data_IF_559063244161
#
_entry.id   IF_559063244161
#
_cell.length_a   1.000
_cell.length_b   1.000
_cell.length_c   1.000
_cell.angle_alpha   90.00
_cell.angle_beta   90.00
_cell.angle_gamma   90.00
#
_symmetry.space_group_name_H-M   'P 1'
#
loop_
_entity.id
_entity.type
_entity.pdbx_description
1 polymer ?
#
# COMPACT_ATOMS: atom_id res chain seq x y z
N UNK A 1 6.73 84.32 30.37
CA UNK A 1 6.65 83.24 31.39
C UNK A 1 6.17 81.93 30.72
N UNK A 2 6.73 80.94 30.20
CA UNK A 2 7.17 79.90 29.18
C UNK A 2 5.58 79.05 29.25
N UNK A 3 5.43 79.27 27.78
CA UNK A 3 4.77 77.56 27.93
C UNK A 3 5.91 76.59 26.68
N UNK A 4 5.81 75.39 26.97
CA UNK A 4 7.03 74.43 26.19
C UNK A 4 6.15 73.91 25.15
N UNK A 5 7.13 74.00 23.98
CA UNK A 5 7.01 73.18 22.73
C UNK A 5 7.40 71.86 23.38
N UNK A 6 6.36 70.66 22.78
CA UNK A 6 6.40 69.36 23.00
C UNK A 6 7.50 69.21 21.87
N UNK A 7 8.79 68.32 21.97
CA UNK A 7 9.54 68.19 20.72
C UNK A 7 9.37 66.78 20.88
N UNK A 8 8.92 66.05 19.53
CA UNK A 8 9.27 64.93 18.76
C UNK A 8 10.31 64.41 18.98
N UNK A 9 10.86 63.24 19.69
CA UNK A 9 12.17 62.57 20.16
C UNK A 9 11.90 61.65 18.97
N UNK A 10 13.39 61.76 17.58
CA UNK A 10 13.46 61.06 17.07
C UNK A 10 13.55 59.82 16.76
N UNK A 11 12.71 59.10 15.77
CA UNK A 11 12.21 58.09 15.07
C UNK A 11 13.53 57.74 14.44
N UNK A 12 14.61 56.91 15.20
CA UNK A 12 15.80 56.13 14.71
C UNK A 12 15.90 55.53 13.40
N UNK A 13 17.01 56.17 12.67
CA UNK A 13 17.47 55.45 11.24
C UNK A 13 17.96 53.85 11.41
N UNK A 14 18.16 53.39 12.66
CA UNK A 14 18.26 52.33 13.00
C UNK A 14 17.76 51.54 13.06
N UNK A 15 16.18 51.61 13.24
CA UNK A 15 15.00 50.38 13.31
C UNK A 15 14.83 50.30 12.02
N UNK A 16 14.92 51.13 11.02
CA UNK A 16 14.66 51.28 9.44
C UNK A 16 15.88 50.64 9.00
N UNK A 17 16.95 50.30 9.04
CA UNK A 17 18.11 49.13 9.28
C UNK A 17 17.51 48.02 9.60
N UNK A 18 17.36 47.64 10.54
CA UNK A 18 16.82 46.66 11.08
C UNK A 18 15.67 45.54 10.22
N UNK A 19 14.59 46.76 10.29
CA UNK A 19 12.99 46.28 9.25
C UNK A 19 13.97 45.68 8.08
N UNK A 20 14.36 46.49 7.16
CA UNK A 20 14.98 45.73 5.52
C UNK A 20 15.87 44.45 5.61
N UNK A 21 16.60 44.21 6.63
CA UNK A 21 17.81 43.37 6.68
C UNK A 21 16.54 41.90 7.37
N UNK A 22 15.74 42.26 8.09
CA UNK A 22 15.03 41.21 8.74
C UNK A 22 14.14 40.01 7.50
N UNK A 23 13.40 40.78 6.43
CA UNK A 23 12.99 39.96 5.29
C UNK A 23 13.97 38.97 4.38
N UNK A 24 15.03 39.54 4.23
CA UNK A 24 16.12 38.88 3.65
C UNK A 24 16.85 37.46 4.65
N UNK A 25 17.07 37.70 6.13
CA UNK A 25 17.21 36.42 7.13
C UNK A 25 15.99 35.67 7.11
N UNK A 26 14.90 35.87 6.78
CA UNK A 26 14.05 35.53 6.72
C UNK A 26 13.85 34.46 5.09
N UNK A 27 14.22 35.17 4.75
CA UNK A 27 14.51 34.28 2.91
C UNK A 27 15.42 33.38 3.23
N UNK A 28 16.49 33.93 3.99
CA UNK A 28 17.83 32.58 4.11
C UNK A 28 17.06 31.90 4.60
N UNK A 29 16.88 31.83 5.55
CA UNK A 29 16.18 31.05 7.09
C UNK A 29 15.36 29.48 5.75
N UNK A 30 14.60 30.42 5.41
CA UNK A 30 13.79 29.35 4.52
C UNK A 30 14.33 28.89 3.28
N UNK A 31 15.30 29.49 2.72
CA UNK A 31 15.89 28.70 1.69
C UNK A 31 16.88 27.07 2.57
N UNK A 32 17.41 27.74 3.95
CA UNK A 32 18.05 26.89 4.28
C UNK A 32 17.15 25.90 5.35
N UNK A 33 16.09 25.89 5.46
CA UNK A 33 15.24 24.37 5.52
C UNK A 33 14.77 23.76 4.65
N UNK A 34 14.76 24.31 3.14
CA UNK A 34 14.31 23.66 2.05
C UNK A 34 15.61 23.00 1.12
N UNK A 35 17.03 23.27 1.90
CA UNK A 35 18.03 22.43 1.35
C UNK A 35 18.46 21.75 2.31
N UNK A 36 17.66 21.47 3.76
CA UNK A 36 17.55 20.45 4.98
C UNK A 36 16.74 19.48 4.26
N UNK A 37 15.45 19.17 3.51
CA UNK A 37 14.48 18.49 3.22
C UNK A 37 14.73 17.31 2.88
N UNK A 38 16.09 17.29 1.81
CA UNK A 38 15.85 16.06 1.21
C UNK A 38 16.15 14.84 1.48
N UNK A 39 16.22 14.45 2.52
CA UNK A 39 17.23 12.78 2.88
C UNK A 39 15.61 11.99 3.84
N UNK A 40 15.42 11.59 2.82
CA UNK A 40 14.88 10.14 2.82
C UNK A 40 15.70 9.66 3.91
N UNK A 41 15.13 8.76 4.97
CA UNK A 41 15.58 7.99 5.94
C UNK A 41 16.38 6.67 5.33
N UNK A 42 14.79 5.96 4.49
CA UNK A 42 15.13 4.55 4.23
C UNK A 42 14.93 4.61 2.64
N UNK A 43 15.49 3.52 2.11
CA UNK A 43 15.05 3.32 1.02
C UNK A 43 13.10 3.43 0.43
N UNK A 44 13.26 4.12 -0.39
CA UNK A 44 11.67 3.91 -0.78
C UNK A 44 11.41 3.12 -1.94
N UNK A 45 10.04 2.14 -2.15
CA UNK A 45 10.16 1.26 -3.45
C UNK A 45 8.88 1.52 -3.81
N UNK A 46 8.98 1.78 -5.36
CA UNK A 46 8.03 2.09 -6.24
C UNK A 46 7.70 0.87 -7.56
N UNK A 47 7.00 0.75 -7.92
CA UNK A 47 5.61 0.77 -7.02
C UNK A 47 5.12 -0.31 -6.33
N UNK A 48 4.36 -0.26 -5.85
CA UNK A 48 4.20 -0.90 -4.84
C UNK A 48 3.10 -2.32 -5.31
N UNK A 49 2.26 -2.08 -6.03
CA UNK A 49 1.26 -2.77 -7.01
C UNK A 49 2.19 -2.90 -8.65
N UNK A 50 2.30 -4.03 -8.93
CA UNK A 50 2.44 -4.79 -10.37
C UNK A 50 1.28 -5.23 -10.74
N UNK A 51 0.53 -4.81 -12.14
CA UNK A 51 -0.58 -5.93 -12.88
C UNK A 51 0.14 -6.46 -13.79
N UNK A 52 0.30 -7.47 -14.35
CA UNK A 52 0.75 -8.07 -15.66
C UNK A 52 -0.62 -8.66 -16.08
N UNK A 53 -0.71 -8.75 -17.23
CA UNK A 53 -1.53 -9.61 -18.21
C UNK A 53 -1.65 -10.14 -19.40
N UNK A 54 -1.82 -11.48 -19.64
CA UNK A 54 -1.07 -11.92 -20.33
C UNK A 54 -1.74 -13.45 -20.81
N UNK A 55 -1.34 -14.23 -21.60
CA UNK A 55 -2.16 -15.55 -21.78
C UNK A 55 -0.66 -16.32 -21.21
N UNK A 56 -1.08 -17.73 -21.61
CA UNK A 56 -0.43 -19.03 -21.40
C UNK A 56 0.71 -19.02 -22.35
N UNK A 57 2.09 -18.76 -21.89
CA UNK A 57 2.93 -18.88 -22.96
C UNK A 57 3.76 -17.47 -23.23
N UNK A 58 3.20 -16.18 -22.52
CA UNK A 58 3.67 -15.22 -22.43
C UNK A 58 4.81 -15.14 -22.00
N UNK A 59 6.04 -14.22 -22.19
CA UNK A 59 6.80 -13.51 -21.03
C UNK A 59 6.72 -12.14 -20.79
N UNK A 60 6.68 -11.76 -19.41
CA UNK A 60 6.31 -10.36 -19.34
C UNK A 60 7.60 -9.69 -18.50
N UNK A 61 7.93 -8.76 -18.94
CA UNK A 61 9.14 -7.80 -17.95
C UNK A 61 7.76 -6.93 -17.27
N UNK A 62 8.82 -6.80 -15.54
CA UNK A 62 8.58 -5.62 -14.76
C UNK A 62 9.36 -4.81 -14.33
N UNK A 63 9.49 -3.86 -13.66
CA UNK A 63 10.64 -3.04 -12.68
C UNK A 63 9.70 -2.57 -11.59
N UNK A 64 11.04 -2.47 -10.47
CA UNK A 64 10.75 -2.31 -9.33
C UNK A 64 12.22 -1.04 -8.45
N UNK A 65 11.56 -0.05 -9.07
CA UNK A 65 12.62 1.33 -8.29
C UNK A 65 12.57 1.41 -7.15
N UNK A 66 14.27 1.60 -6.65
CA UNK A 66 14.19 1.68 -5.43
C UNK A 66 15.02 3.12 -5.15
N UNK A 67 14.35 3.72 -4.76
CA UNK A 67 14.85 5.23 -4.28
C UNK A 67 15.64 5.32 -3.03
N UNK A 68 16.66 6.06 -3.15
CA UNK A 68 18.15 5.89 -2.01
C UNK A 68 17.19 6.62 -0.40
N UNK A 69 18.17 6.11 -0.01
CA UNK A 69 17.99 6.77 1.25
C UNK A 69 19.34 7.16 1.58
N UNK A 70 19.23 7.86 2.87
CA UNK A 70 20.51 8.64 3.59
C UNK A 70 21.71 7.81 3.91
N UNK A 71 22.23 6.49 3.23
CA UNK A 71 22.76 5.47 3.74
C UNK A 71 22.21 4.60 2.55
N UNK A 72 23.68 3.64 2.62
CA UNK A 72 23.82 2.80 1.37
C UNK A 72 23.37 1.37 1.83
N UNK A 73 22.36 0.70 1.50
CA UNK A 73 21.54 -0.37 1.98
C UNK A 73 21.61 -1.37 1.12
N UNK A 74 22.08 -2.84 1.79
CA UNK A 74 21.90 -3.88 0.95
C UNK A 74 20.56 -4.78 1.69
N UNK A 75 19.81 -4.80 0.41
CA UNK A 75 17.97 -5.56 0.65
C UNK A 75 18.36 -6.88 0.51
N UNK A 76 17.57 -7.91 1.00
CA UNK A 76 17.50 -8.55 0.69
C UNK A 76 15.88 -8.74 -0.31
N UNK A 77 15.60 -9.51 -1.76
CA UNK A 77 14.37 -9.44 -2.30
C UNK A 77 13.94 -10.72 -2.49
N UNK A 78 12.54 -11.49 -2.17
CA UNK A 78 12.25 -12.63 -1.75
C UNK A 78 10.50 -12.89 -2.34
N UNK A 79 10.65 -14.05 -2.93
CA UNK A 79 8.71 -13.77 -3.19
C UNK A 79 8.22 -14.88 -2.08
N UNK A 80 6.70 -13.83 -2.12
CA UNK A 80 6.15 -14.55 -0.94
C UNK A 80 4.65 -14.62 -1.32
N UNK A 81 4.09 -15.92 -0.85
CA UNK A 81 2.72 -16.02 -1.03
C UNK A 81 1.63 -15.13 -0.29
N UNK A 82 0.69 -14.68 -0.61
CA UNK A 82 -0.53 -13.53 -0.10
C UNK A 82 -1.44 -14.80 0.17
N UNK A 83 -1.64 -14.96 1.45
CA UNK A 83 -2.87 -15.35 2.18
C UNK A 83 -4.04 -14.16 2.50
N UNK A 84 -5.51 -14.05 2.33
CA UNK A 84 -6.29 -13.56 2.52
C UNK A 84 -7.24 -13.95 3.50
N UNK A 85 -6.85 -13.45 4.71
CA UNK A 85 -8.01 -13.52 6.07
C UNK A 85 -9.83 -13.13 5.72
N UNK A 86 -10.08 -13.94 6.16
CA UNK A 86 -11.66 -13.01 6.69
C UNK A 86 -11.99 -11.79 6.91
N UNK A 87 -10.87 -11.41 7.56
CA UNK A 87 -11.06 -9.94 8.14
C UNK A 87 -11.28 -8.80 6.59
N UNK A 88 -10.25 -9.46 6.01
CA UNK A 88 -9.51 -8.76 4.36
C UNK A 88 -7.94 -8.20 4.89
N UNK A 89 -7.53 -8.43 5.88
CA UNK A 89 -6.29 -8.42 6.29
C UNK A 89 -5.60 -9.53 5.25
N UNK A 90 -4.41 -9.56 4.47
CA UNK A 90 -3.13 -10.11 3.84
C UNK A 90 -1.95 -10.44 5.01
N UNK A 91 -1.96 -11.92 5.02
CA UNK A 91 -1.08 -12.63 5.35
C UNK A 91 0.31 -13.11 4.43
N UNK A 92 1.33 -12.99 4.91
CA UNK A 92 2.82 -13.50 3.40
C UNK A 92 3.18 -14.79 4.73
N UNK A 93 3.35 -15.69 3.51
CA UNK A 93 4.22 -16.95 3.98
C UNK A 93 5.22 -17.62 2.61
N UNK A 94 6.59 -18.17 2.86
CA UNK A 94 6.98 -18.65 1.75
C UNK A 94 6.05 -19.32 0.60
N UNK A 95 6.35 -19.43 -0.33
CA UNK A 95 5.82 -20.47 -1.43
C UNK A 95 6.54 -21.82 -1.05
N UNK A 96 5.49 -22.48 -1.24
CA UNK A 96 6.35 -23.79 -1.40
C UNK A 96 7.18 -24.18 -2.73
N UNK A 97 8.36 -25.20 -2.69
CA UNK A 97 9.16 -25.35 -3.92
C UNK A 97 8.06 -25.67 -5.13
N UNK A 98 8.29 -25.19 -6.10
CA UNK A 98 7.75 -25.75 -7.14
C UNK A 98 6.49 -25.35 -7.43
N UNK A 99 6.02 -24.12 -6.90
CA UNK A 99 4.52 -23.74 -6.96
C UNK A 99 4.36 -22.42 -7.77
N UNK A 100 3.27 -22.37 -8.55
CA UNK A 100 3.37 -20.81 -9.10
C UNK A 100 2.20 -19.84 -8.16
N UNK A 101 2.54 -18.65 -8.50
CA UNK A 101 3.36 -18.16 -9.70
C UNK A 101 4.91 -18.06 -9.63
N UNK A 102 5.30 -18.45 -7.90
CA UNK A 102 6.91 -18.50 -7.34
C UNK A 102 7.90 -18.74 -8.75
N UNK A 103 7.50 -20.01 -9.21
CA UNK A 103 8.64 -20.73 -10.30
C UNK A 103 8.37 -20.08 -11.86
N UNK A 104 7.41 -19.26 -12.05
CA UNK A 104 7.33 -18.15 -13.31
C UNK A 104 8.02 -17.02 -13.16
N UNK A 105 8.17 -16.18 -12.01
CA UNK A 105 9.01 -14.96 -11.84
C UNK A 105 10.64 -14.95 -11.28
N UNK A 106 11.09 -14.56 -12.38
CA UNK A 106 12.59 -14.19 -11.88
C UNK A 106 13.00 -13.26 -11.82
N UNK A 107 14.24 -12.65 -10.37
CA UNK A 107 13.90 -11.63 -9.85
C UNK A 107 15.57 -11.97 -9.19
N UNK A 108 16.30 -10.78 -9.45
CA UNK A 108 17.73 -10.75 -8.07
C UNK A 108 17.24 -11.21 -6.86
N UNK A 109 18.00 -12.09 -5.95
CA UNK A 109 18.00 -12.13 -4.40
C UNK A 109 18.56 -11.06 -3.55
N UNK A 110 19.03 -9.93 -4.15
CA UNK A 110 19.54 -8.63 -3.58
C UNK A 110 20.03 -7.28 -4.18
N UNK A 111 19.68 -6.48 -3.70
CA UNK A 111 20.11 -5.37 -4.28
C UNK A 111 21.01 -4.15 -3.46
N UNK A 112 21.69 -3.50 -4.48
CA UNK A 112 21.79 -2.87 -2.99
C UNK A 112 22.04 -1.13 -3.54
N UNK A 113 21.59 -0.48 -2.69
CA UNK A 113 21.04 1.22 -3.27
C UNK A 113 21.91 2.27 -2.48
N UNK A 114 22.97 2.82 -3.02
CA UNK A 114 23.85 3.86 -2.79
C UNK A 114 23.01 5.40 -2.61
N UNK A 115 23.56 6.20 -2.02
CA UNK A 115 23.10 7.46 -1.82
C UNK A 115 23.07 8.34 -2.90
N UNK A 116 21.81 9.11 -3.68
CA UNK A 116 21.95 9.94 -4.58
C UNK A 116 21.38 9.08 -5.69
N UNK A 117 21.41 7.79 -5.99
CA UNK A 117 21.20 7.11 -7.10
C UNK A 117 20.15 6.06 -6.91
N UNK A 118 19.16 6.28 -8.17
CA UNK A 118 18.31 5.13 -7.60
C UNK A 118 18.30 3.98 -8.05
N UNK A 119 18.25 2.39 -7.81
CA UNK A 119 18.77 1.09 -8.24
C UNK A 119 17.39 0.66 -8.78
N UNK A 120 17.21 -0.01 -9.77
CA UNK A 120 16.43 -0.71 -10.43
C UNK A 120 16.10 -1.96 -10.19
N UNK A 121 15.59 -2.93 -10.08
CA UNK A 121 14.98 -3.95 -9.73
C UNK A 121 13.90 -4.42 -11.20
N UNK A 122 14.90 -5.07 -12.11
CA UNK A 122 14.20 -5.88 -13.17
C UNK A 122 13.62 -7.10 -13.11
N UNK A 123 12.55 -7.63 -13.28
CA UNK A 123 11.83 -8.54 -12.96
C UNK A 123 11.23 -9.54 -14.52
N UNK A 124 11.51 -10.52 -14.27
CA UNK A 124 10.33 -10.84 -15.65
C UNK A 124 9.46 -12.61 -15.11
N UNK A 125 8.43 -12.61 -15.70
CA UNK A 125 7.47 -13.61 -15.56
C UNK A 125 7.57 -14.39 -16.72
N UNK A 126 7.77 -16.15 -16.49
CA UNK A 126 7.48 -16.76 -18.02
C UNK A 126 6.54 -17.33 -17.68
N UNK A 127 5.38 -17.31 -18.32
CA UNK A 127 4.34 -18.27 -18.48
C UNK A 127 4.27 -19.29 -18.69
N UNK A 128 4.22 -20.66 -18.75
CA UNK A 128 3.83 -21.71 -19.47
C UNK A 128 3.52 -21.88 -20.35
N UNK A 129 3.33 -22.50 -21.71
CA UNK A 129 2.05 -22.48 -22.19
C UNK A 129 0.92 -23.28 -21.93
N UNK A 130 0.87 -24.50 -20.64
CA UNK A 130 0.14 -25.29 -20.11
C UNK A 130 -0.86 -24.38 -19.02
N UNK A 131 0.07 -23.21 -18.78
CA UNK A 131 -0.84 -22.62 -17.50
C UNK A 131 -2.05 -22.67 -17.81
N UNK A 132 -2.66 -22.89 -16.65
CA UNK A 132 -4.57 -22.19 -16.65
C UNK A 132 -5.14 -20.98 -16.55
N UNK A 133 -5.67 -20.45 -17.37
CA UNK A 133 -6.10 -19.31 -17.44
C UNK A 133 -6.73 -18.83 -15.27
N UNK A 134 -6.50 -17.48 -15.39
CA UNK A 134 -6.98 -17.28 -13.77
C UNK A 134 -5.97 -16.12 -13.29
N UNK A 135 -5.97 -15.08 -12.06
CA UNK A 135 -5.47 -14.61 -11.40
C UNK A 135 -4.30 -15.51 -10.69
N UNK A 136 -3.05 -15.19 -10.51
CA UNK A 136 -1.99 -15.31 -9.66
C UNK A 136 -1.09 -14.53 -8.95
N UNK A 137 -0.99 -14.54 -7.63
CA UNK A 137 -0.39 -13.56 -6.90
C UNK A 137 1.15 -14.07 -6.45
N UNK A 138 2.04 -13.21 -6.39
CA UNK A 138 3.08 -12.74 -5.40
C UNK A 138 3.64 -11.83 -4.75
N UNK A 139 3.97 -11.68 -3.48
CA UNK A 139 4.49 -10.48 -3.14
C UNK A 139 6.05 -10.46 -3.07
N UNK A 140 6.23 -9.32 -3.62
CA UNK A 140 7.97 -9.19 -3.70
C UNK A 140 8.44 -8.47 -2.08
N UNK A 141 8.87 -9.42 -1.33
CA UNK A 141 9.23 -8.36 -0.40
C UNK A 141 10.74 -7.72 -0.67
N UNK A 142 10.40 -7.04 -0.03
CA UNK A 142 12.05 -6.07 -0.46
C UNK A 142 12.13 -5.23 1.37
N UNK A 143 13.40 -6.09 1.97
CA UNK A 143 13.75 -5.83 3.26
C UNK A 143 15.34 -5.39 3.16
N UNK A 144 15.71 -4.66 4.42
CA UNK A 144 17.07 -4.60 4.54
C UNK A 144 17.41 -6.08 5.00
N UNK A 145 19.00 -6.11 4.65
CA UNK A 145 19.80 -7.28 5.20
C UNK A 145 20.14 -7.02 6.81
N UNK A 146 20.42 -6.13 7.32
CA UNK A 146 20.60 -5.68 8.57
C UNK A 146 20.23 -4.62 9.15
N UNK A 147 19.22 -4.95 10.31
CA UNK A 147 18.28 -3.44 10.83
C UNK A 147 19.85 -1.56 10.37
N UNK A 148 18.88 -0.96 10.45
CA UNK A 148 19.68 0.23 10.19
C UNK A 148 19.96 0.79 11.65
N UNK A 149 20.65 1.07 12.04
CA UNK A 149 21.30 1.50 13.45
C UNK A 149 20.96 2.50 13.56
N UNK A 150 20.55 3.48 14.47
CA UNK A 150 20.55 5.12 14.56
C UNK A 150 19.90 5.12 15.99
N UNK A 151 21.65 5.12 16.97
CA UNK A 151 21.65 6.05 18.40
C UNK A 151 21.13 4.91 19.00
N UNK A 152 20.74 4.82 20.25
CA UNK A 152 20.16 3.42 20.76
C UNK A 152 18.76 2.57 20.46
N UNK A 153 18.38 2.67 18.69
CA UNK A 153 17.07 2.34 18.54
C UNK A 153 17.24 1.18 17.23
N UNK A 154 16.71 0.07 16.80
CA UNK A 154 17.03 -0.47 15.77
C UNK A 154 15.89 0.09 15.22
N UNK A 155 16.14 0.15 13.63
CA UNK A 155 15.13 0.58 12.54
C UNK A 155 14.86 -0.33 11.67
N UNK A 156 14.09 -1.02 10.85
CA UNK A 156 13.99 -1.86 9.86
C UNK A 156 13.12 -1.84 9.22
N UNK A 157 12.33 -1.14 8.22
CA UNK A 157 10.99 -0.89 6.98
C UNK A 157 11.57 -1.97 6.10
N UNK A 158 10.54 -2.54 5.91
CA UNK A 158 10.43 -3.89 4.82
C UNK A 158 9.38 -3.35 4.36
N UNK A 159 9.04 -3.82 2.73
CA UNK A 159 8.34 -3.25 1.95
C UNK A 159 7.84 -4.32 1.08
N UNK A 160 6.31 -4.47 0.86
CA UNK A 160 5.77 -5.74 -0.11
C UNK A 160 5.54 -4.85 -1.44
N UNK A 161 6.15 -5.37 -2.86
CA UNK A 161 5.17 -5.07 -3.50
C UNK A 161 4.45 -6.74 -4.46
N UNK A 162 3.31 -5.98 -4.36
CA UNK A 162 2.12 -7.34 -4.90
C UNK A 162 2.20 -7.00 -6.59
N UNK A 163 2.49 -8.01 -7.12
CA UNK A 163 2.42 -8.83 -8.18
C UNK A 163 1.41 -9.31 -8.62
N UNK A 164 0.88 -8.99 -9.24
CA UNK A 164 -0.67 -9.92 -9.73
C UNK A 164 -0.46 -10.17 -11.53
N UNK A 165 -0.62 -11.36 -11.61
CA UNK A 165 -0.03 -11.87 -12.92
C UNK A 165 -1.63 -12.40 -13.50
N UNK A 166 -2.63 -11.83 -14.51
CA UNK A 166 -3.41 -12.51 -15.11
C UNK A 166 -4.10 -12.86 -16.47
N UNK A 167 -3.77 -14.05 -16.45
CA UNK A 167 -3.72 -15.04 -17.53
C UNK A 167 -5.25 -15.20 -18.21
N UNK A 168 -5.60 -14.85 -19.30
CA UNK A 168 -6.68 -14.55 -20.23
C UNK A 168 -6.92 -15.97 -21.05
N UNK A 169 -7.98 -16.59 -20.60
CA UNK A 169 -8.09 -17.59 -21.18
C UNK A 169 -9.76 -17.87 -21.53
N UNK A 170 -10.30 -18.73 -22.79
CA UNK A 170 -11.50 -18.12 -23.23
C UNK A 170 -12.86 -19.05 -21.91
N UNK A 171 -13.66 -18.46 -21.46
CA UNK A 171 -14.82 -19.23 -20.50
C UNK A 171 -14.50 -18.74 -18.85
N UNK A 172 -13.56 -17.86 -19.02
CA UNK A 172 -13.21 -17.13 -17.63
C UNK A 172 -14.53 -16.39 -17.52
N UNK A 173 -15.00 -16.75 -15.67
CA UNK A 173 -16.30 -15.90 -15.38
C UNK A 173 -15.98 -15.58 -13.81
N UNK A 174 -16.21 -14.54 -13.21
CA UNK A 174 -15.80 -14.60 -12.33
C UNK A 174 -17.20 -14.87 -11.03
N UNK A 175 -17.24 -15.90 -10.36
CA UNK A 175 -18.09 -16.50 -9.06
C UNK A 175 -17.98 -16.22 -8.30
N UNK A 176 -19.11 -15.69 -7.20
CA UNK A 176 -18.65 -15.35 -5.92
C UNK A 176 -19.85 -16.50 -5.62
N UNK A 177 -19.81 -17.17 -3.89
CA UNK A 177 -20.60 -17.62 -3.12
C UNK A 177 -20.85 -17.30 -1.99
N UNK A 178 -22.35 -17.25 -1.71
CA UNK A 178 -22.49 -16.64 -0.54
C UNK A 178 -22.64 -17.79 0.70
N UNK A 179 -21.50 -18.29 1.22
CA UNK A 179 -21.02 -19.32 2.14
C UNK A 179 -22.19 -19.31 3.83
N UNK A 180 -22.09 -18.11 3.97
CA UNK A 180 -22.89 -18.22 5.43
C UNK A 180 -23.67 -16.68 5.45
N UNK A 181 -24.89 -16.49 6.03
CA UNK A 181 -25.48 -14.97 6.76
C UNK A 181 -25.99 -15.48 8.01
N UNK A 182 -25.64 -14.86 8.74
CA UNK A 182 -25.51 -14.77 10.15
C UNK A 182 -26.22 -13.87 11.08
N UNK A 183 -26.62 -13.06 12.22
CA UNK A 183 -26.89 -12.31 12.95
C UNK A 183 -26.06 -12.27 13.97
N UNK A 184 -24.59 -12.02 14.08
CA UNK A 184 -23.92 -11.91 15.19
C UNK A 184 -23.84 -10.43 16.07
N UNK A 185 -23.19 -10.61 17.55
CA UNK A 185 -23.10 -9.49 18.18
C UNK A 185 -21.70 -8.83 17.93
N UNK A 186 -21.84 -7.61 17.59
CA UNK A 186 -20.37 -6.41 17.76
C UNK A 186 -19.88 -6.27 19.22
N UNK A 187 -19.01 -5.94 19.66
CA UNK A 187 -17.84 -5.44 20.38
C UNK A 187 -18.61 -5.08 21.83
N UNK A 188 -20.06 -4.74 21.29
CA UNK A 188 -20.71 -3.65 22.30
C UNK A 188 -22.55 -4.43 22.78
N UNK A 189 -21.76 -5.60 22.34
CA UNK A 189 -23.23 -6.46 21.85
C UNK A 189 -24.01 -6.69 21.32
N UNK A 190 -24.28 -5.48 20.15
CA UNK A 190 -25.38 -4.78 19.54
C UNK A 190 -25.46 -5.99 18.14
N UNK A 191 -26.77 -6.26 17.70
CA UNK A 191 -26.41 -6.73 16.55
C UNK A 191 -26.44 -6.29 15.32
N UNK A 192 -24.86 -7.44 14.55
CA UNK A 192 -24.81 -6.91 13.32
C UNK A 192 -24.84 -7.91 12.31
N UNK A 193 -25.03 -7.71 11.09
CA UNK A 193 -25.24 -8.26 9.80
C UNK A 193 -24.10 -9.03 9.77
N UNK A 194 -23.92 -10.01 9.44
CA UNK A 194 -21.92 -10.84 8.60
C UNK A 194 -22.79 -12.24 7.67
N UNK A 195 -22.01 -11.52 6.66
CA UNK A 195 -22.29 -12.26 5.39
C UNK A 195 -20.73 -12.59 5.09
N UNK A 196 -20.19 -14.43 4.56
CA UNK A 196 -19.72 -14.52 4.75
C UNK A 196 -19.37 -14.97 3.31
N UNK A 197 -18.75 -14.57 2.47
CA UNK A 197 -18.56 -14.61 0.63
C UNK A 197 -16.97 -15.15 0.09
N UNK A 198 -17.40 -16.10 -0.44
CA UNK A 198 -16.28 -16.44 -1.17
C UNK A 198 -16.56 -16.78 -2.51
N UNK A 199 -15.08 -16.51 -3.07
CA UNK A 199 -14.89 -16.32 -4.61
C UNK A 199 -14.63 -17.93 -4.73
N UNK A 200 -15.85 -18.89 -5.78
CA UNK A 200 -15.60 -19.70 -5.99
C UNK A 200 -15.22 -19.96 -7.82
N UNK A 201 -14.45 -19.09 -8.35
CA UNK A 201 -13.40 -18.73 -9.86
C UNK A 201 -12.26 -18.62 -9.35
N UNK A 202 -11.62 -18.47 -10.18
CA UNK A 202 -10.25 -18.55 -10.57
C UNK A 202 -9.72 -17.41 -10.39
N UNK A 203 -10.57 -16.29 -11.01
CA UNK A 203 -10.09 -14.77 -10.74
C UNK A 203 -9.99 -14.36 -9.76
N UNK A 204 -9.54 -12.53 -9.86
CA UNK A 204 -9.56 -11.97 -8.69
C UNK A 204 -10.76 -11.16 -9.16
N UNK A 205 -11.29 -10.45 -8.07
CA UNK A 205 -12.44 -9.19 -8.50
C UNK A 205 -12.77 -8.39 -7.58
N UNK A 206 -13.15 -6.92 -7.78
CA UNK A 206 -13.61 -5.98 -6.78
C UNK A 206 -14.86 -6.35 -6.61
N UNK A 207 -15.49 -6.10 -5.18
CA UNK A 207 -16.83 -6.46 -4.46
C UNK A 207 -17.01 -5.53 -3.18
N UNK A 208 -18.38 -5.04 -3.70
CA UNK A 208 -19.20 -4.64 -2.48
C UNK A 208 -20.27 -5.30 -1.71
N UNK A 209 -20.61 -4.92 -0.65
CA UNK A 209 -21.43 -5.65 0.37
C UNK A 209 -22.66 -4.71 0.70
N UNK A 210 -24.06 -5.06 0.65
CA UNK A 210 -25.06 -4.61 1.30
C UNK A 210 -26.29 -5.94 1.58
N UNK A 211 -26.76 -5.58 2.75
CA UNK A 211 -27.75 -6.38 3.33
C UNK A 211 -28.95 -5.31 3.09
N UNK A 212 -30.11 -6.00 2.60
CA UNK A 212 -31.12 -5.28 2.97
C UNK A 212 -32.32 -5.99 3.53
N UNK A 213 -33.10 -5.04 4.35
CA UNK A 213 -33.94 -5.54 5.25
C UNK A 213 -35.51 -5.49 4.67
N UNK A 214 -36.10 -6.02 5.36
CA UNK A 214 -37.62 -6.11 4.81
C UNK A 214 -38.25 -6.78 5.90
N UNK A 215 -39.79 -5.96 5.78
CA UNK A 215 -40.52 -6.52 6.90
C UNK A 215 -41.32 -7.75 5.97
N UNK A 216 -42.31 -7.94 7.01
CA UNK A 216 -43.25 -9.29 6.64
C UNK A 216 -43.86 -9.12 5.66
N UNK A 217 -44.53 -8.16 4.81
CA UNK A 217 -44.94 -7.31 3.76
C UNK A 217 -44.06 -7.18 2.44
N UNK A 218 -42.86 -7.92 2.96
CA UNK A 218 -41.58 -7.65 2.04
C UNK A 218 -41.29 -6.07 1.58
N UNK A 219 -41.78 -5.20 2.50
CA UNK A 219 -41.30 -3.73 1.97
C UNK A 219 -40.03 -3.55 2.61
N UNK A 220 -39.34 -2.69 1.65
CA UNK A 220 -37.67 -2.04 1.90
C UNK A 220 -37.99 -1.09 2.90
N UNK A 221 -37.34 -1.86 4.24
CA UNK A 221 -37.05 -0.93 5.86
C UNK A 221 -35.91 0.10 5.48
N UNK A 222 -34.59 -1.27 5.25
CA UNK A 222 -33.41 -0.06 5.26
C UNK A 222 -32.21 -1.09 4.66
N UNK A 223 -31.34 -0.28 4.01
CA UNK A 223 -30.09 -0.90 3.30
C UNK A 223 -28.89 -0.74 3.79
N UNK A 224 -28.13 -1.78 4.66
CA UNK A 224 -26.77 -1.49 5.03
C UNK A 224 -25.85 -1.66 4.37
N UNK A 225 -24.73 -0.95 4.33
CA UNK A 225 -23.94 -1.70 3.87
C UNK A 225 -22.83 -2.21 4.79
N UNK A 226 -22.42 -3.38 4.22
CA UNK A 226 -21.64 -4.60 4.75
C UNK A 226 -19.79 -4.37 3.98
N UNK A 227 -18.64 -4.48 5.26
CA UNK A 227 -17.87 -4.33 4.79
C UNK A 227 -16.77 -4.98 5.85
N UNK A 228 -15.78 -6.18 5.27
CA UNK A 228 -14.89 -6.63 5.91
C UNK A 228 -14.21 -5.72 6.88
N UNK A 229 -13.88 -6.05 7.87
CA UNK A 229 -13.57 -5.76 9.11
C UNK A 229 -12.24 -4.83 9.12
N UNK A 230 -11.33 -4.89 7.98
CA UNK A 230 -9.59 -4.30 8.05
C UNK A 230 -10.20 -3.15 6.92
N UNK A 231 -11.41 -3.57 6.04
CA UNK A 231 -12.08 -2.32 5.26
C UNK A 231 -12.63 -1.08 5.89
N UNK A 232 -13.30 -1.42 7.03
CA UNK A 232 -13.80 -0.33 8.03
C UNK A 232 -13.05 0.15 8.59
N UNK A 233 -12.15 -0.59 8.91
CA UNK A 233 -10.90 0.34 9.79
C UNK A 233 -9.80 0.92 8.65
N UNK A 234 -9.74 0.95 7.61
CA UNK A 234 -8.88 1.89 6.56
C UNK A 234 -9.59 2.67 5.75
N UNK A 235 -11.08 2.56 5.91
CA UNK A 235 -11.78 3.62 4.94
C UNK A 235 -11.88 2.94 3.55
N UNK A 236 -11.30 1.93 2.90
CA UNK A 236 -11.43 1.13 2.40
C UNK A 236 -13.24 0.94 1.52
N UNK A 237 -13.45 1.38 0.39
CA UNK A 237 -14.66 1.32 0.11
C UNK A 237 -14.93 -0.17 -1.06
N UNK A 238 -14.55 -0.21 -1.45
CA UNK A 238 -14.28 -1.51 -2.32
C UNK A 238 -12.94 -2.98 -2.12
N UNK A 239 -13.70 -4.39 -1.92
CA UNK A 239 -12.66 -5.35 -1.67
C UNK A 239 -12.16 -5.94 -2.35
N UNK A 240 -11.33 -6.36 -2.49
CA UNK A 240 -10.51 -7.15 -3.81
C UNK A 240 -10.46 -8.15 -3.50
N UNK A 241 -11.75 -9.43 -3.58
CA UNK A 241 -11.51 -10.95 -3.30
C UNK A 241 -10.74 -11.79 -4.50
N UNK A 242 -9.67 -12.24 -3.50
CA UNK A 242 -9.11 -13.07 -4.11
C UNK A 242 -9.05 -14.46 -4.77
N UNK A 243 -9.15 -15.14 -5.59
CA UNK A 243 -9.14 -16.46 -6.30
C UNK A 243 -9.07 -17.46 -5.02
N UNK A 244 -9.99 -18.22 -5.00
CA UNK A 244 -10.50 -19.16 -3.58
C UNK A 244 -10.52 -18.38 -2.48
N UNK A 245 -10.18 -17.06 -2.05
CA UNK A 245 -10.17 -16.16 -0.82
C UNK A 245 -11.52 -16.11 -0.26
N UNK A 246 -11.74 -16.19 0.84
CA UNK A 246 -13.30 -15.47 1.63
C UNK A 246 -13.11 -14.51 2.47
N UNK A 247 -14.04 -13.65 2.37
CA UNK A 247 -14.18 -12.51 3.38
C UNK A 247 -15.62 -12.57 4.00
N UNK A 248 -15.32 -12.14 5.46
CA UNK A 248 -16.30 -11.79 6.01
C UNK A 248 -17.34 -10.31 6.65
N UNK A 249 -17.82 -9.85 5.15
CA UNK A 249 -18.42 -8.76 5.47
C UNK A 249 -19.73 -8.32 6.15
N UNK A 250 -19.30 -7.00 7.46
CA UNK A 250 -20.08 -7.05 8.63
C UNK A 250 -20.62 -5.75 8.66
#
# INVERSE_FOLDING_TARGET
>A
MNSPTFVIKNFSWEVLKTVKIMPIIFLLFCLAIGFMATNSLAVGVVPLTIELNGKPGDTMNFNVKLNPGAQTEKLKISLEKINQQLTGDLRYTPFEPGVPPATWITVPDSAVVSPGASTQIDGIVKVPLNAQGGTYLAMLRVAPEEPTKKGGFEISIQYGVRIYIRLDTIGLRPKVQVTGLELIKDEKGKPQIQAKVKNSSVLDFLTTASATLRDSERKLIQRVELRPAYFWKNKISEARLLPEGELAYT
#
